data_IF_377602091390
#
_entry.id   IF_377602091390
#
_cell.length_a   1.000
_cell.length_b   1.000
_cell.length_c   1.000
_cell.angle_alpha   90.00
_cell.angle_beta   90.00
_cell.angle_gamma   90.00
#
_symmetry.space_group_name_H-M   'P 1'
#
loop_
_entity.id
_entity.type
_entity.pdbx_description
1 polymer ?
#
# COMPACT_ATOMS: atom_id res chain seq x y z
N UNK A 1 -19.24 -22.38 -6.21
CA UNK A 1 -19.32 -22.35 -4.84
C UNK A 1 -17.63 -21.68 -4.32
N UNK A 2 -17.74 -20.70 -2.84
CA UNK A 2 -16.86 -20.66 -2.83
C UNK A 2 -16.02 -21.47 -1.49
N UNK A 3 -14.49 -21.57 -0.87
CA UNK A 3 -14.23 -22.08 0.00
C UNK A 3 -14.97 -21.64 1.30
N UNK A 4 -14.80 -20.57 1.37
CA UNK A 4 -15.57 -20.08 2.91
C UNK A 4 -16.83 -20.63 3.15
N UNK A 5 -17.71 -19.92 2.10
CA UNK A 5 -19.27 -20.85 1.75
C UNK A 5 -19.03 -22.62 2.25
N UNK A 6 -17.91 -23.32 1.79
CA UNK A 6 -18.32 -24.45 1.98
C UNK A 6 -17.54 -24.64 3.41
N UNK A 7 -16.28 -24.00 3.67
CA UNK A 7 -16.34 -24.49 5.11
C UNK A 7 -17.21 -23.57 6.50
N UNK A 8 -18.17 -23.28 6.15
CA UNK A 8 -19.34 -22.44 7.13
C UNK A 8 -18.64 -21.53 7.73
N UNK A 9 -17.74 -20.65 7.32
CA UNK A 9 -17.29 -19.24 7.51
C UNK A 9 -17.52 -18.05 7.05
N UNK A 10 -17.98 -17.39 8.57
CA UNK A 10 -19.22 -16.53 7.81
C UNK A 10 -18.31 -14.73 8.75
N UNK A 11 -18.83 -13.77 8.31
CA UNK A 11 -18.44 -12.25 9.04
C UNK A 11 -18.16 -12.44 10.51
N UNK A 12 -18.95 -13.16 11.32
CA UNK A 12 -18.90 -13.61 12.85
C UNK A 12 -17.78 -14.64 13.13
N UNK A 13 -17.50 -15.67 12.30
CA UNK A 13 -16.22 -16.69 12.61
C UNK A 13 -15.67 -16.67 12.16
N UNK A 14 -14.90 -15.57 11.63
CA UNK A 14 -13.90 -15.55 10.73
C UNK A 14 -12.64 -14.97 11.68
N UNK A 15 -11.81 -15.80 12.07
CA UNK A 15 -10.42 -15.54 12.46
C UNK A 15 -9.33 -14.76 11.99
N UNK A 16 -9.70 -13.27 12.60
CA UNK A 16 -9.18 -12.05 12.24
C UNK A 16 -7.11 -12.38 12.49
N UNK A 17 -6.45 -12.72 12.10
CA UNK A 17 -5.59 -12.54 12.03
C UNK A 17 -4.86 -11.35 11.86
N UNK A 18 -4.44 -10.73 12.56
CA UNK A 18 -3.46 -9.01 12.40
C UNK A 18 -2.35 -8.94 11.34
N UNK A 19 -0.80 -10.36 11.07
CA UNK A 19 -0.33 -10.56 10.35
C UNK A 19 -0.16 -11.66 10.23
N UNK A 20 0.58 -12.14 8.86
CA UNK A 20 0.07 -13.14 8.63
C UNK A 20 1.41 -13.88 7.55
N UNK A 21 1.64 -12.67 7.40
CA UNK A 21 3.17 -12.65 6.09
C UNK A 21 4.07 -11.60 6.92
N UNK A 22 5.31 -12.43 6.91
CA UNK A 22 6.36 -11.41 7.35
C UNK A 22 7.07 -11.10 6.32
N UNK A 23 7.90 -10.08 6.38
CA UNK A 23 9.12 -9.77 5.79
C UNK A 23 10.60 -9.98 6.11
N UNK A 24 11.02 -10.40 4.71
CA UNK A 24 12.94 -11.39 4.84
C UNK A 24 13.20 -9.99 6.05
N UNK A 25 14.46 -10.55 7.00
CA UNK A 25 14.65 -9.84 8.02
C UNK A 25 15.51 -9.39 7.21
N UNK A 26 16.90 -10.02 6.45
CA UNK A 26 17.88 -9.56 5.79
C UNK A 26 17.62 -8.10 4.71
N UNK A 27 16.55 -8.52 4.62
CA UNK A 27 16.53 -7.14 3.23
C UNK A 27 16.25 -6.30 3.84
N UNK A 28 14.59 -6.21 5.30
CA UNK A 28 14.39 -4.83 5.61
C UNK A 28 15.56 -4.29 6.36
N UNK A 29 16.72 -5.31 6.76
CA UNK A 29 18.23 -4.50 7.73
C UNK A 29 18.28 -3.59 6.40
N UNK A 30 18.53 -4.40 5.45
CA UNK A 30 19.29 -3.93 4.30
C UNK A 30 18.48 -2.21 3.70
N UNK A 31 17.38 -2.73 3.87
CA UNK A 31 16.32 -0.95 3.67
C UNK A 31 16.54 0.24 4.57
N UNK A 32 16.68 -0.71 6.17
CA UNK A 32 16.52 0.23 7.02
C UNK A 32 18.01 1.54 6.67
N UNK A 33 19.20 0.85 6.27
CA UNK A 33 20.15 1.25 6.58
C UNK A 33 20.27 1.96 4.72
N UNK A 34 19.72 1.64 3.90
CA UNK A 34 19.37 3.11 2.86
C UNK A 34 18.72 3.85 2.96
N UNK A 35 17.78 3.68 3.69
CA UNK A 35 16.47 4.43 4.69
C UNK A 35 17.52 5.51 5.29
N UNK A 36 18.35 5.26 6.00
CA UNK A 36 19.38 5.96 7.38
C UNK A 36 18.60 6.44 8.41
N UNK A 37 19.03 6.89 9.05
CA UNK A 37 18.16 7.49 10.80
C UNK A 37 16.66 7.99 10.33
N UNK A 38 15.22 7.25 11.20
CA UNK A 38 14.27 7.93 10.78
C UNK A 38 13.93 9.06 11.89
N UNK A 39 13.96 10.21 11.07
CA UNK A 39 14.00 11.48 11.83
C UNK A 39 12.18 11.94 11.59
N UNK A 40 11.46 10.98 10.97
CA UNK A 40 9.93 11.75 10.81
C UNK A 40 8.75 10.33 10.21
N UNK A 41 7.97 10.47 10.39
CA UNK A 41 7.22 9.44 10.43
C UNK A 41 6.96 9.25 8.40
N UNK A 42 7.47 7.87 8.26
CA UNK A 42 7.84 7.11 7.41
C UNK A 42 6.48 6.78 6.47
N UNK A 43 6.02 7.60 5.30
CA UNK A 43 4.85 7.03 4.58
C UNK A 43 5.37 6.52 3.49
N UNK A 44 4.67 5.31 3.02
CA UNK A 44 4.84 4.83 1.98
C UNK A 44 3.47 5.16 1.04
N UNK A 45 3.61 5.01 -0.30
CA UNK A 45 2.16 5.64 -0.89
C UNK A 45 2.64 5.25 -1.87
N UNK A 46 0.90 4.54 -3.31
CA UNK A 46 0.94 4.03 -4.38
C UNK A 46 -0.31 4.62 -4.69
N UNK A 47 -0.58 5.15 -6.22
CA UNK A 47 -1.83 6.09 -6.97
C UNK A 47 -2.58 5.12 -8.11
N UNK A 48 -1.95 3.69 -8.44
CA UNK A 48 -2.37 3.11 -9.27
C UNK A 48 -1.96 1.82 -9.10
N UNK A 49 -2.53 1.17 -9.82
CA UNK A 49 -2.60 -0.34 -10.35
C UNK A 49 -1.77 -0.58 -11.73
N UNK A 50 -1.52 -1.79 -12.23
CA UNK A 50 -0.94 -1.91 -13.50
C UNK A 50 -1.72 -0.93 -14.58
N UNK A 51 -0.94 -0.19 -15.34
CA UNK A 51 -1.70 0.88 -16.16
C UNK A 51 -2.04 0.22 -17.51
N UNK A 52 -1.60 -0.65 -18.08
CA UNK A 52 -1.94 -1.55 -19.13
C UNK A 52 -3.33 -2.26 -18.89
N UNK A 53 -3.63 -2.63 -17.21
CA UNK A 53 -5.09 -3.41 -17.50
C UNK A 53 -6.26 -2.23 -17.29
N UNK A 54 -7.32 -2.78 -17.96
CA UNK A 54 -8.15 -2.06 -18.50
C UNK A 54 -8.80 -1.54 -16.77
N UNK A 55 -9.41 -2.57 -16.32
CA UNK A 55 -9.53 -2.56 -14.90
C UNK A 55 -9.27 -1.90 -13.70
N UNK A 56 -7.54 -1.34 -14.39
CA UNK A 56 -6.94 -1.05 -13.38
C UNK A 56 -7.08 0.87 -13.54
N UNK A 57 -7.23 0.89 -14.22
CA UNK A 57 -7.17 2.63 -14.65
C UNK A 57 -8.37 3.33 -13.57
N UNK A 58 -9.55 2.78 -13.77
CA UNK A 58 -10.76 3.27 -12.91
C UNK A 58 -10.35 2.95 -11.40
N UNK A 59 -9.34 2.30 -10.89
CA UNK A 59 -8.91 1.72 -9.89
C UNK A 59 -7.85 2.58 -8.82
N UNK A 60 -7.11 3.54 -9.52
CA UNK A 60 -6.12 4.79 -9.30
C UNK A 60 -7.02 5.56 -8.87
N UNK A 61 -6.23 6.70 -8.39
CA UNK A 61 -6.45 8.33 -7.95
C UNK A 61 -5.34 9.15 -8.68
N UNK A 62 -6.21 10.47 -9.58
CA UNK A 62 -4.89 10.96 -10.39
C UNK A 62 -3.61 11.10 -9.18
N UNK A 63 -2.62 11.35 -10.14
CA UNK A 63 -1.35 11.80 -9.93
C UNK A 63 -1.28 12.83 -9.25
N UNK A 64 -2.02 13.47 -9.92
CA UNK A 64 -2.28 15.20 -9.03
C UNK A 64 -2.47 15.26 -7.89
N UNK A 65 -3.67 14.76 -7.73
CA UNK A 65 -4.49 14.27 -6.65
C UNK A 65 -3.28 13.59 -5.20
N UNK A 66 -2.31 12.68 -5.31
CA UNK A 66 -1.51 12.32 -4.55
C UNK A 66 0.08 13.15 -4.37
N UNK A 67 0.26 13.69 -5.39
CA UNK A 67 1.11 14.99 -5.36
C UNK A 67 1.08 16.45 -4.45
N UNK A 68 -0.51 16.79 -4.51
CA UNK A 68 -1.44 17.32 -3.71
C UNK A 68 -1.11 16.94 -2.11
N UNK A 69 -1.54 15.85 -2.07
CA UNK A 69 -1.38 15.29 -0.66
C UNK A 69 -0.17 15.34 0.18
N UNK A 70 1.07 14.79 -1.06
CA UNK A 70 2.54 14.68 -0.33
C UNK A 70 2.59 16.12 -0.03
N UNK A 71 2.45 17.46 -1.22
CA UNK A 71 3.58 18.92 -1.20
C UNK A 71 2.65 19.64 -0.15
N UNK A 72 1.29 19.29 0.57
CA UNK A 72 0.42 19.66 1.77
C UNK A 72 1.38 19.07 2.85
N UNK A 73 1.88 17.62 3.17
CA UNK A 73 2.38 17.44 4.37
C UNK A 73 3.72 16.80 4.22
N UNK A 74 4.63 17.89 4.39
CA UNK A 74 6.16 17.90 4.21
C UNK A 74 6.32 17.44 5.32
N UNK A 75 6.19 17.48 6.63
CA UNK A 75 6.12 16.56 8.11
C UNK A 75 6.64 15.62 8.05
N UNK A 76 5.76 14.64 6.79
CA UNK A 76 6.53 13.14 6.40
C UNK A 76 7.54 12.83 5.79
N UNK A 77 8.48 11.64 6.02
CA UNK A 77 9.06 11.42 5.14
C UNK A 77 8.59 10.22 3.93
N UNK A 78 8.25 10.79 2.85
CA UNK A 78 6.99 9.86 1.54
C UNK A 78 8.01 9.20 1.02
N UNK A 79 7.69 8.02 0.69
CA UNK A 79 8.29 7.12 0.44
C UNK A 79 7.57 6.19 -1.06
N UNK A 80 8.11 6.18 -2.39
CA UNK A 80 7.57 5.81 -3.28
C UNK A 80 7.45 4.34 -3.14
N UNK A 81 6.19 3.52 -3.50
CA UNK A 81 5.77 2.21 -3.70
C UNK A 81 5.52 1.76 -5.10
N UNK A 82 4.82 2.94 -5.90
CA UNK A 82 4.78 2.71 -6.73
C UNK A 82 5.71 2.44 -8.04
N UNK A 83 5.48 1.32 -8.96
CA UNK A 83 6.80 0.85 -9.17
C UNK A 83 6.65 1.22 -10.95
N UNK A 84 5.44 1.29 -11.48
CA UNK A 84 4.84 1.83 -13.16
C UNK A 84 5.27 3.43 -12.80
N UNK A 85 5.71 4.07 -12.87
CA UNK A 85 6.03 5.70 -12.59
C UNK A 85 6.49 6.18 -14.42
N UNK A 86 5.94 7.24 -14.78
CA UNK A 86 6.92 7.83 -15.93
C UNK A 86 7.62 8.68 -15.31
N UNK A 87 8.53 9.61 -16.25
CA UNK A 87 8.93 10.45 -16.21
C UNK A 87 8.77 11.59 -15.26
N UNK A 88 7.66 12.25 -16.27
CA UNK A 88 6.99 13.17 -15.80
C UNK A 88 6.77 12.99 -13.66
N UNK A 89 6.29 12.19 -14.03
CA UNK A 89 5.48 11.91 -12.81
C UNK A 89 6.97 11.64 -11.22
N UNK A 90 7.84 11.20 -12.10
CA UNK A 90 9.50 11.05 -11.29
C UNK A 90 10.07 12.18 -11.29
N UNK A 91 9.86 12.85 -11.68
CA UNK A 91 10.61 14.53 -11.86
C UNK A 91 9.94 15.15 -10.85
N UNK A 92 8.21 14.78 -10.90
CA UNK A 92 7.93 15.92 -10.31
C UNK A 92 7.89 15.17 -8.85
N UNK A 93 7.77 13.87 -7.97
CA UNK A 93 7.89 13.21 -7.13
C UNK A 93 9.17 13.81 -6.67
N UNK A 94 10.85 13.72 -7.28
CA UNK A 94 11.39 14.59 -6.80
C UNK A 94 11.55 15.76 -6.76
N UNK A 95 11.03 16.59 -7.32
CA UNK A 95 11.23 18.27 -6.74
C UNK A 95 10.06 18.22 -5.63
N UNK A 96 9.12 17.46 -5.52
CA UNK A 96 8.26 17.51 -4.11
C UNK A 96 8.90 17.16 -2.53
N UNK A 97 10.66 15.97 -2.69
CA UNK A 97 11.20 15.55 -2.04
C UNK A 97 11.49 14.13 -1.72
N UNK A 98 10.19 12.95 -2.57
CA UNK A 98 10.13 12.05 -2.42
C UNK A 98 11.41 10.83 -2.43
N UNK A 99 11.49 10.13 -1.55
CA UNK A 99 11.90 9.19 -1.69
C UNK A 99 12.18 7.82 -2.30
N UNK A 100 12.95 7.97 -3.99
CA UNK A 100 12.16 6.41 -4.69
C UNK A 100 13.59 5.94 -4.95
N UNK A 101 13.43 4.61 -5.25
CA UNK A 101 15.06 3.54 -5.31
C UNK A 101 14.12 2.91 -6.76
N UNK A 102 14.95 3.53 -7.77
CA UNK A 102 14.78 2.96 -9.31
C UNK A 102 15.25 1.32 -9.06
N UNK A 103 14.44 0.40 -9.64
CA UNK A 103 15.63 -1.11 -9.47
C UNK A 103 15.81 -1.95 -8.50
N UNK A 104 15.10 -1.07 -7.28
CA UNK A 104 15.30 -1.83 -6.10
C UNK A 104 14.37 -2.29 -6.02
N UNK A 105 13.18 -2.03 -6.32
CA UNK A 105 12.28 -3.04 -5.93
C UNK A 105 11.75 -4.33 -7.06
N UNK A 106 12.28 -5.55 -6.99
CA UNK A 106 12.39 -6.34 -8.02
C UNK A 106 11.17 -7.74 -7.74
N UNK A 107 10.52 -7.62 -6.52
CA UNK A 107 10.37 -8.94 -5.91
C UNK A 107 9.18 -8.02 -5.10
N UNK A 108 8.10 -9.17 -4.92
CA UNK A 108 7.07 -8.86 -3.63
C UNK A 108 7.78 -8.87 -2.43
N UNK A 109 8.98 -9.63 -2.42
CA UNK A 109 9.48 -10.04 -1.09
C UNK A 109 10.78 -8.18 -0.59
N UNK A 110 11.05 -7.83 -1.76
CA UNK A 110 12.25 -6.53 -1.62
C UNK A 110 10.70 -5.41 -1.31
N UNK A 111 9.40 -5.60 -2.18
CA UNK A 111 8.39 -4.78 -1.74
C UNK A 111 7.68 -4.86 0.18
N UNK A 112 7.76 -6.22 0.38
CA UNK A 112 7.42 -6.37 1.90
C UNK A 112 8.43 -5.57 2.66
N UNK A 113 9.92 -5.71 2.35
CA UNK A 113 10.77 -5.89 3.30
C UNK A 113 11.11 -3.96 3.35
N UNK A 114 10.65 -3.31 2.25
CA UNK A 114 10.46 -1.87 2.26
C UNK A 114 9.19 -1.57 3.35
N UNK A 115 7.92 -1.93 2.93
CA UNK A 115 6.71 -2.13 3.94
C UNK A 115 7.06 -2.12 5.55
N UNK A 116 7.81 -3.30 5.97
CA UNK A 116 8.46 -3.30 7.21
C UNK A 116 9.34 -2.30 7.42
N UNK A 117 9.43 -1.23 6.73
CA UNK A 117 10.48 0.18 7.47
C UNK A 117 9.33 1.11 7.57
N UNK A 118 8.28 1.46 7.06
CA UNK A 118 7.40 2.17 6.99
C UNK A 118 6.34 2.15 8.19
N UNK A 119 6.02 3.31 8.54
CA UNK A 119 4.89 3.62 9.65
C UNK A 119 3.51 3.33 9.17
N UNK A 120 3.28 4.26 7.79
CA UNK A 120 1.96 3.30 7.63
C UNK A 120 2.37 3.56 5.73
N UNK A 121 1.12 2.79 5.11
CA UNK A 121 1.13 2.46 3.75
C UNK A 121 -0.78 3.05 3.88
N UNK A 122 -0.42 3.75 2.39
CA UNK A 122 -1.63 4.89 1.57
C UNK A 122 -1.17 4.31 0.35
N UNK A 123 -2.89 3.92 -0.18
CA UNK A 123 -2.86 2.90 -1.32
C UNK A 123 -4.09 2.76 -1.62
N UNK A 124 -3.92 2.53 -3.03
CA UNK A 124 -5.15 1.82 -3.99
C UNK A 124 -5.24 0.61 -3.63
N UNK A 125 -6.65 0.19 -4.28
CA UNK A 125 -7.08 -1.33 -4.20
C UNK A 125 -5.78 -2.02 -5.09
N UNK A 126 -4.95 -2.49 -4.91
CA UNK A 126 -3.85 -3.05 -5.29
C UNK A 126 -3.09 -4.18 -4.56
N UNK A 127 -2.47 -4.94 -5.24
CA UNK A 127 -1.30 -5.97 -4.46
C UNK A 127 -0.86 -5.02 -3.51
N UNK A 128 -0.44 -4.19 -3.54
CA UNK A 128 0.72 -3.44 -2.24
C UNK A 128 -0.29 -3.05 -0.97
N UNK A 129 -1.59 -2.70 -1.20
CA UNK A 129 -2.35 -2.60 0.09
C UNK A 129 -2.61 -4.11 0.49
N UNK A 130 -2.73 -5.49 -0.23
CA UNK A 130 -3.26 -6.38 0.38
C UNK A 130 -2.34 -6.98 1.35
N UNK A 131 -0.67 -6.74 0.71
CA UNK A 131 0.72 -6.95 1.09
C UNK A 131 0.90 -6.43 2.56
N UNK A 132 0.69 -4.76 2.20
CA UNK A 132 0.69 -4.21 4.13
C UNK A 132 -0.21 -4.61 5.18
N UNK A 133 -1.87 -4.65 4.95
CA UNK A 133 -2.45 -5.31 5.27
C UNK A 133 -2.17 -6.93 5.51
N UNK A 134 -2.10 -7.63 4.42
CA UNK A 134 -1.31 -9.37 5.47
C UNK A 134 0.03 -9.26 6.32
N UNK A 135 1.21 -8.18 6.58
CA UNK A 135 2.11 -7.72 6.78
C UNK A 135 1.19 -6.95 8.31
N UNK A 136 -0.06 -6.89 8.66
CA UNK A 136 -0.50 -5.92 9.76
C UNK A 136 -0.20 -4.98 9.75
N UNK A 137 0.58 -4.29 8.95
CA UNK A 137 1.11 -2.89 8.61
C UNK A 137 -0.31 -1.85 8.83
N UNK A 138 -0.60 -0.69 9.76
CA UNK A 138 -1.19 0.50 9.31
C UNK A 138 -1.65 0.72 7.58
N UNK A 139 -2.70 0.59 7.64
CA UNK A 139 -2.74 0.66 6.06
C UNK A 139 -4.13 1.31 5.66
N UNK A 140 -4.11 2.63 4.51
CA UNK A 140 -5.23 3.72 4.26
C UNK A 140 -5.33 3.12 2.72
N UNK A 141 -6.72 2.78 2.80
CA UNK A 141 -7.07 2.41 1.13
C UNK A 141 -7.72 3.54 1.21
N UNK A 142 -7.47 4.20 0.17
CA UNK A 142 -8.15 4.86 -1.26
C UNK A 142 -8.96 4.34 -1.85
N UNK A 143 -10.36 3.88 -1.29
CA UNK A 143 -11.27 2.67 -2.17
C UNK A 143 -12.45 3.78 -3.32
N UNK A 144 -12.13 3.20 -4.46
CA UNK A 144 -13.32 3.73 -5.38
C UNK A 144 -14.59 3.30 -5.25
N UNK A 145 -15.83 3.39 -5.68
CA UNK A 145 -17.03 2.94 -5.32
C UNK A 145 -17.29 1.91 -6.21
N UNK A 146 -16.30 2.04 -7.27
CA UNK A 146 -16.43 1.48 -8.62
C UNK A 146 -15.96 -0.08 -8.63
N UNK A 147 -15.99 -1.45 -8.92
CA UNK A 147 -15.62 -2.45 -8.78
C UNK A 147 -14.56 -3.26 -7.58
N UNK A 148 -15.75 -2.45 -6.64
CA UNK A 148 -14.14 -3.03 -5.50
C UNK A 148 -14.22 -4.24 -5.07
N UNK A 149 -12.88 -4.69 -4.76
CA UNK A 149 -12.96 -6.25 -4.09
C UNK A 149 -13.45 -6.42 -3.41
N UNK A 150 -14.34 -7.56 -2.96
CA UNK A 150 -15.27 -8.16 -1.97
C UNK A 150 -14.32 -8.08 -0.32
N UNK A 151 -13.54 -7.71 -0.55
CA UNK A 151 -12.66 -7.88 0.65
C UNK A 151 -12.81 -6.34 1.50
N UNK A 152 -13.38 -5.75 0.45
CA UNK A 152 -13.73 -4.15 1.07
C UNK A 152 -15.39 -4.44 1.91
N UNK A 153 -15.75 -4.70 1.76
CA UNK A 153 -17.46 -5.03 1.52
C UNK A 153 -18.15 -3.22 1.21
N UNK A 154 -19.33 -2.98 1.54
CA UNK A 154 -20.19 -1.66 1.24
C UNK A 154 -20.16 -1.55 2.68
N UNK A 155 -20.30 0.36 3.02
CA UNK A 155 -20.79 1.00 3.88
C UNK A 155 -20.01 1.05 4.98
N UNK A 156 -18.74 0.47 4.53
CA UNK A 156 -17.83 0.69 5.54
C UNK A 156 -16.18 1.12 5.78
N UNK A 157 -15.59 1.45 7.02
CA UNK A 157 -14.34 2.52 6.71
C UNK A 157 -13.40 1.38 6.99
N UNK A 158 -13.64 -0.06 7.11
CA UNK A 158 -12.61 -0.88 7.77
C UNK A 158 -12.98 -2.46 6.90
N UNK A 159 -11.85 -3.28 7.03
CA UNK A 159 -12.13 -4.63 6.55
C UNK A 159 -12.31 -5.50 7.08
N UNK A 160 -12.95 -6.87 7.76
CA UNK A 160 -12.74 -8.10 8.26
C UNK A 160 -11.93 -8.98 8.30
N UNK A 161 -10.89 -8.75 6.76
CA UNK A 161 -9.72 -9.75 6.74
C UNK A 161 -8.74 -8.82 7.35
N UNK A 162 -8.68 -7.62 7.00
CA UNK A 162 -7.38 -6.85 7.22
C UNK A 162 -7.35 -6.04 8.76
N UNK A 163 -7.91 -6.38 9.90
CA UNK A 163 -7.77 -5.31 10.90
C UNK A 163 -7.14 -3.99 10.91
N UNK A 164 -5.99 -3.55 10.63
CA UNK A 164 -4.87 -2.98 10.60
C UNK A 164 -5.42 -1.86 9.41
N UNK A 165 -6.44 -2.04 8.40
CA UNK A 165 -7.14 -1.14 7.09
C UNK A 165 -7.89 -0.09 7.91
N UNK A 166 -7.83 1.10 7.11
CA UNK A 166 -8.86 2.17 7.15
C UNK A 166 -9.24 2.53 5.29
N UNK A 167 -10.51 2.35 5.39
CA UNK A 167 -10.76 2.22 4.10
C UNK A 167 -11.17 4.12 4.17
N UNK A 168 -10.79 4.44 3.07
CA UNK A 168 -11.37 6.09 2.73
C UNK A 168 -12.36 6.04 1.44
#
# INVERSE_FOLDING_TARGET
MSIPGTLGITLDNLQRQVQYINADQEKSTAWLKTLGPKKRMRVGFSWSGRRDAWLNRHKGVPFETMLDLIQRNPQYEWINLQVDVTEEEDAALSAAGVTRYPGSIQSFADTAALINCLDVVISVDTAITHLAAAMGRPTWLMLQWFATDWRWLLDRDSSPWYPTVRIF
#
